data_IF_523909876433
#
_entry.id   IF_523909876433
#
_cell.length_a   1.000
_cell.length_b   1.000
_cell.length_c   1.000
_cell.angle_alpha   90.00
_cell.angle_beta   90.00
_cell.angle_gamma   90.00
#
_symmetry.space_group_name_H-M   'P 1'
#
loop_
_entity.id
_entity.type
_entity.pdbx_description
1 polymer ?
#
# COMPACT_ATOMS: atom_id res chain seq x y z
N UNK A 1 20.33 2.57 -3.27
CA UNK A 1 20.33 4.01 -4.04
C UNK A 1 19.29 4.75 -3.08
N UNK A 2 20.11 5.94 -2.55
CA UNK A 2 19.24 6.66 -1.21
C UNK A 2 18.34 7.79 -2.28
N UNK A 3 16.97 7.61 -2.10
CA UNK A 3 16.32 8.34 -2.44
C UNK A 3 16.54 10.24 -2.15
N UNK A 4 16.65 11.16 -3.02
CA UNK A 4 16.19 12.37 -2.68
C UNK A 4 15.52 12.94 -2.77
N UNK A 5 14.06 12.78 -3.56
CA UNK A 5 12.60 13.10 -3.19
C UNK A 5 11.86 12.57 -1.88
N UNK A 6 11.24 13.95 -1.24
CA UNK A 6 10.66 14.09 -0.03
C UNK A 6 9.18 13.38 0.00
N UNK A 7 8.82 13.35 -1.56
CA UNK A 7 7.74 12.84 -1.98
C UNK A 7 7.68 11.20 -1.75
N UNK A 8 8.86 10.86 -2.63
CA UNK A 8 8.90 9.13 -2.30
C UNK A 8 9.08 8.64 -1.12
N UNK A 9 10.15 9.47 -0.34
CA UNK A 9 10.48 9.29 1.11
C UNK A 9 9.20 9.10 2.24
N UNK A 10 7.84 9.67 1.31
CA UNK A 10 6.94 9.64 2.35
C UNK A 10 5.85 8.27 1.97
N UNK A 11 6.23 8.03 0.99
CA UNK A 11 5.12 6.41 0.36
C UNK A 11 6.10 5.20 1.04
N UNK A 12 7.93 5.53 0.45
CA UNK A 12 8.43 4.52 1.32
C UNK A 12 7.97 4.12 2.87
N UNK A 13 8.24 5.38 3.85
CA UNK A 13 7.50 5.54 5.37
C UNK A 13 6.18 4.63 5.23
N UNK A 14 5.44 4.97 4.01
CA UNK A 14 3.98 4.38 4.74
C UNK A 14 4.24 3.02 4.47
N UNK A 15 4.95 2.58 3.33
CA UNK A 15 5.26 0.96 3.10
C UNK A 15 5.56 0.75 4.58
N UNK A 16 6.62 1.13 5.74
CA UNK A 16 6.77 0.57 6.95
C UNK A 16 5.74 0.27 7.85
N UNK A 17 4.63 1.32 7.57
CA UNK A 17 3.59 0.88 8.60
C UNK A 17 2.47 -0.36 7.69
N UNK A 18 2.70 -0.53 6.71
CA UNK A 18 1.66 -1.49 5.79
C UNK A 18 2.40 -2.73 6.08
N UNK A 19 3.98 -2.97 6.06
CA UNK A 19 4.69 -3.93 6.26
C UNK A 19 4.61 -4.68 8.16
N UNK A 20 4.42 -3.84 8.62
CA UNK A 20 3.72 -4.06 9.95
C UNK A 20 2.50 -4.46 9.96
N UNK A 21 1.44 -4.18 9.38
CA UNK A 21 -0.09 -4.87 9.45
C UNK A 21 0.02 -6.43 9.17
N UNK A 22 0.67 -6.38 7.97
CA UNK A 22 0.97 -7.59 6.87
C UNK A 22 1.58 -8.98 7.62
N UNK A 23 2.98 -8.28 8.40
CA UNK A 23 3.42 -9.32 9.05
C UNK A 23 2.54 -10.20 10.20
N UNK A 24 1.52 -8.81 10.96
CA UNK A 24 0.81 -9.16 12.06
C UNK A 24 -0.75 -10.39 11.43
N UNK A 25 -0.97 -9.79 10.17
CA UNK A 25 -1.86 -10.61 9.20
C UNK A 25 -1.12 -11.97 8.70
N UNK A 26 -0.32 -12.40 8.87
CA UNK A 26 0.71 -13.50 8.43
C UNK A 26 0.45 -14.44 9.55
N UNK A 27 1.18 -14.02 10.84
CA UNK A 27 0.78 -14.71 12.16
C UNK A 27 -0.55 -15.25 12.26
N UNK A 28 -1.52 -14.15 12.24
CA UNK A 28 -3.01 -14.16 12.25
C UNK A 28 -3.29 -15.52 11.69
N UNK A 29 -3.13 -15.47 10.43
CA UNK A 29 -3.48 -16.92 9.33
C UNK A 29 -2.77 -18.14 9.70
N UNK A 30 -1.58 -18.34 9.80
CA UNK A 30 -0.62 -19.42 10.27
C UNK A 30 -1.66 -20.03 11.48
N UNK A 31 -2.07 -19.50 13.00
CA UNK A 31 -2.86 -19.89 13.73
C UNK A 31 -3.80 -19.90 13.18
N UNK A 32 -4.90 -19.60 12.46
CA UNK A 32 -6.13 -19.93 12.42
C UNK A 32 -6.80 -21.28 11.89
N UNK A 33 -5.62 -22.12 11.52
CA UNK A 33 -6.65 -23.88 11.54
C UNK A 33 -6.80 -24.25 12.91
N UNK A 34 -6.23 -23.64 13.80
CA UNK A 34 -6.04 -23.98 15.21
C UNK A 34 -7.55 -23.26 16.23
N UNK A 35 -8.07 -21.99 15.99
CA UNK A 35 -8.80 -20.97 16.64
C UNK A 35 -9.85 -20.63 15.83
N UNK A 36 -10.77 -19.99 16.62
CA UNK A 36 -11.97 -19.04 15.46
C UNK A 36 -11.50 -18.03 14.95
N UNK A 37 -12.44 -17.59 13.51
CA UNK A 37 -12.07 -16.44 13.03
C UNK A 37 -11.87 -15.50 14.56
N UNK A 38 -11.04 -14.23 14.44
CA UNK A 38 -11.09 -13.33 14.95
C UNK A 38 -11.53 -11.93 14.50
N UNK A 39 -12.75 -12.12 13.73
CA UNK A 39 -13.59 -10.96 13.33
C UNK A 39 -12.87 -9.56 13.80
N UNK A 40 -12.55 -9.02 14.88
CA UNK A 40 -12.82 -7.81 15.36
C UNK A 40 -11.10 -7.67 14.48
N UNK A 41 -10.12 -8.48 14.45
CA UNK A 41 -9.00 -8.57 14.20
C UNK A 41 -9.23 -7.87 12.92
N UNK A 42 -9.62 -9.10 11.92
CA UNK A 42 -9.88 -9.03 10.52
C UNK A 42 -10.48 -7.82 9.80
N UNK A 43 -12.11 -7.48 10.63
CA UNK A 43 -12.52 -5.89 10.57
C UNK A 43 -11.16 -4.88 10.14
N UNK A 44 -10.23 -4.92 11.41
CA UNK A 44 -9.38 -4.05 11.88
C UNK A 44 -8.46 -4.04 10.84
N UNK A 45 -7.52 -4.99 10.11
CA UNK A 45 -6.86 -5.45 9.14
C UNK A 45 -7.14 -5.04 7.86
N UNK A 46 -8.84 -5.15 7.60
CA UNK A 46 -9.38 -5.17 6.31
C UNK A 46 -9.95 -3.53 5.72
N UNK A 47 -10.14 -2.81 7.25
CA UNK A 47 -10.34 -1.06 7.16
C UNK A 47 -9.00 -0.64 6.85
N UNK A 48 -8.03 -1.48 7.65
CA UNK A 48 -6.64 -0.35 7.64
C UNK A 48 -6.55 -0.55 6.10
N UNK A 49 -6.03 -1.92 5.62
CA UNK A 49 -6.12 -1.79 3.87
C UNK A 49 -7.41 -1.16 3.31
N UNK A 50 -7.88 -0.81 3.44
CA UNK A 50 -8.96 -0.01 2.28
C UNK A 50 -9.08 1.25 2.52
N UNK A 51 -8.60 1.99 3.89
CA UNK A 51 -8.76 3.41 4.15
C UNK A 51 -7.00 3.99 4.35
N UNK A 52 -6.15 3.15 4.67
CA UNK A 52 -5.21 3.29 4.68
C UNK A 52 -3.99 3.07 3.34
N UNK A 53 -3.89 1.86 2.61
CA UNK A 53 -3.11 1.49 2.00
C UNK A 53 -3.70 1.85 0.60
N UNK A 54 -5.12 1.72 0.12
CA UNK A 54 -5.73 1.62 -1.33
C UNK A 54 -5.95 3.68 -1.10
N UNK A 55 -7.38 3.57 -0.75
CA UNK A 55 -8.01 5.00 -0.30
C UNK A 55 -6.72 6.30 0.22
N UNK A 56 -6.22 6.17 0.41
CA UNK A 56 -4.61 6.99 1.27
C UNK A 56 -3.00 6.71 0.38
N UNK A 57 -2.79 5.86 0.50
CA UNK A 57 -1.31 5.74 -0.52
C UNK A 57 -1.37 5.21 -1.81
N UNK A 58 -1.90 4.43 -2.24
CA UNK A 58 -2.57 4.16 -3.43
C UNK A 58 -3.15 5.43 -4.16
N UNK A 59 -4.03 6.10 -3.56
CA UNK A 59 -4.82 7.49 -4.35
C UNK A 59 -3.72 8.46 -4.43
N UNK A 60 -2.07 8.41 -3.66
CA UNK A 60 -0.88 9.08 -3.84
C UNK A 60 -0.68 9.17 -5.02
N UNK A 61 -0.20 7.39 -5.08
CA UNK A 61 0.28 6.71 -6.30
C UNK A 61 -0.07 7.34 -7.97
N UNK A 62 -1.42 6.79 -7.52
CA UNK A 62 -2.52 6.59 -9.00
C UNK A 62 -2.53 8.12 -9.19
N UNK A 63 -3.27 8.71 -8.47
CA UNK A 63 -3.75 10.29 -9.04
C UNK A 63 -2.42 11.15 -9.07
N UNK A 64 -1.36 10.98 -8.40
CA UNK A 64 -0.17 11.86 -8.33
C UNK A 64 0.40 11.59 -9.28
N UNK A 65 1.24 10.43 -8.67
CA UNK A 65 3.03 9.71 -9.21
C UNK A 65 2.64 9.38 -10.56
N UNK A 66 1.97 8.17 -10.41
CA UNK A 66 1.97 7.80 -11.99
C UNK A 66 1.17 8.46 -13.34
N UNK A 67 0.62 9.50 -13.02
CA UNK A 67 0.34 10.82 -13.81
C UNK A 67 1.39 11.59 -13.89
N UNK A 68 2.28 12.02 -13.32
CA UNK A 68 3.23 12.53 -13.26
C UNK A 68 4.72 11.59 -14.20
N UNK A 69 4.14 10.90 -13.59
CA UNK A 69 5.39 9.56 -14.45
C UNK A 69 4.84 8.89 -15.59
N UNK A 70 3.99 8.88 -16.03
CA UNK A 70 3.43 8.73 -17.23
C UNK A 70 3.75 9.69 -18.11
N UNK A 71 3.30 11.70 -18.14
CA UNK A 71 3.51 12.37 -18.62
C UNK A 71 4.96 12.17 -19.45
N UNK A 72 5.61 12.28 -18.24
CA UNK A 72 7.33 11.85 -18.63
C UNK A 72 7.24 10.75 -19.23
N UNK A 73 7.00 9.82 -19.48
CA UNK A 73 7.05 9.13 -20.50
C UNK A 73 6.44 9.22 -21.77
N UNK A 74 5.48 9.89 -21.87
CA UNK A 74 4.93 10.60 -23.12
C UNK A 74 6.06 11.57 -23.46
N UNK A 75 6.63 12.29 -22.87
CA UNK A 75 7.76 12.79 -23.49
C UNK A 75 9.31 12.36 -23.90
N UNK A 76 9.49 11.23 -23.74
CA UNK A 76 10.33 10.36 -23.86
C UNK A 76 11.57 10.59 -22.61
N UNK A 77 11.10 11.14 -21.62
CA UNK A 77 12.36 11.11 -20.71
C UNK A 77 12.42 9.66 -20.15
N UNK A 78 11.77 8.69 -20.20
CA UNK A 78 12.01 7.13 -19.76
C UNK A 78 12.50 6.67 -20.92
N UNK A 79 12.84 5.29 -20.74
CA UNK A 79 13.08 4.01 -21.92
C UNK A 79 12.08 2.87 -21.57
N UNK A 80 11.49 2.71 -20.29
CA UNK A 80 10.84 2.09 -19.71
C UNK A 80 9.34 2.54 -18.57
N UNK A 81 8.02 1.96 -18.53
CA UNK A 81 7.08 2.25 -17.69
C UNK A 81 6.39 1.47 -16.86
N UNK A 82 6.83 1.05 -15.51
CA UNK A 82 6.22 0.14 -15.15
C UNK A 82 4.94 -0.01 -14.27
N UNK A 83 4.27 1.94 -14.77
CA UNK A 83 2.73 1.85 -13.97
C UNK A 83 1.72 0.78 -14.64
N UNK A 84 1.50 0.34 -15.55
CA UNK A 84 0.59 -0.34 -15.61
C UNK A 84 0.40 -1.89 -14.84
N UNK A 85 1.60 -1.88 -14.52
CA UNK A 85 1.52 -3.80 -13.73
C UNK A 85 1.37 -2.97 -12.71
N UNK A 86 1.63 -1.73 -12.12
CA UNK A 86 1.51 -1.26 -10.56
C UNK A 86 0.04 -1.36 -10.11
N UNK A 87 -0.32 -0.77 -11.37
CA UNK A 87 -2.39 -0.61 -11.13
C UNK A 87 -2.81 -2.06 -11.25
N UNK A 88 -2.39 -2.91 -12.45
CA UNK A 88 -3.14 -4.39 -12.10
C UNK A 88 -2.72 -5.18 -11.19
N UNK A 89 -2.05 -4.81 -10.44
CA UNK A 89 -1.50 -5.15 -8.87
C UNK A 89 -2.21 -4.66 -7.76
N UNK A 90 -2.25 -3.20 -7.81
CA UNK A 90 -3.65 -2.33 -6.99
C UNK A 90 -4.90 -3.30 -7.11
N UNK A 91 -5.39 -3.55 -8.28
CA UNK A 91 -6.53 -4.15 -8.69
C UNK A 91 -6.66 -5.73 -7.89
N UNK A 92 -5.39 -6.42 -8.01
CA UNK A 92 -5.59 -8.32 -7.77
C UNK A 92 -5.42 -7.71 -5.87
N UNK A 93 -4.63 -6.65 -5.56
CA UNK A 93 -5.07 -6.66 -4.08
C UNK A 93 -6.20 -6.71 -3.43
N UNK A 94 -6.82 -5.42 -3.98
CA UNK A 94 -8.48 -5.25 -4.17
C UNK A 94 -9.18 -6.18 -4.13
N UNK A 95 -9.37 -7.50 -4.99
CA UNK A 95 -9.92 -8.18 -5.08
C UNK A 95 -9.39 -9.47 -3.59
N UNK A 96 -8.02 -9.72 -3.76
CA UNK A 96 -7.61 -10.47 -2.47
C UNK A 96 -8.61 -10.17 -0.81
N UNK A 97 -8.83 -8.66 -1.13
CA UNK A 97 -8.75 -8.14 0.20
C UNK A 97 -10.80 -8.63 0.19
N UNK A 98 -11.44 -8.26 -0.72
CA UNK A 98 -12.87 -8.83 -1.02
C UNK A 98 -12.89 -10.32 -1.03
N UNK A 99 -11.76 -11.23 -0.88
CA UNK A 99 -11.98 -12.48 -0.61
C UNK A 99 -11.85 -12.85 1.03
N UNK A 100 -11.07 -11.84 1.65
CA UNK A 100 -10.89 -11.94 3.12
C UNK A 100 -12.18 -11.34 3.41
N UNK A 101 -12.70 -10.46 3.24
CA UNK A 101 -14.51 -10.14 3.55
C UNK A 101 -15.07 -11.08 3.64
N UNK A 102 -15.48 -11.62 2.78
CA UNK A 102 -16.53 -12.80 2.32
C UNK A 102 -16.17 -14.03 3.15
N UNK A 103 -14.93 -14.13 3.19
CA UNK A 103 -14.26 -15.36 3.92
C UNK A 103 -14.98 -15.19 5.44
N UNK A 104 -14.31 -14.17 5.84
CA UNK A 104 -14.88 -13.72 7.28
C UNK A 104 -16.35 -13.61 7.52
N UNK A 105 -17.11 -12.90 6.35
CA UNK A 105 -18.41 -12.62 6.65
C UNK A 105 -19.56 -14.12 6.52
N UNK A 106 -18.76 -15.08 5.62
CA UNK A 106 -19.20 -16.57 5.65
C UNK A 106 -18.77 -17.25 6.94
N UNK A 107 -17.65 -17.20 7.48
CA UNK A 107 -17.07 -17.91 8.74
C UNK A 107 -16.21 -19.56 7.84
N UNK A 108 -15.99 -18.85 6.55
CA UNK A 108 -15.07 -19.92 5.60
C UNK A 108 -13.91 -19.77 5.91
N UNK A 109 -12.84 -20.47 7.15
CA UNK A 109 -11.68 -19.99 7.46
C UNK A 109 -10.39 -20.13 5.64
N UNK A 110 -10.83 -21.23 5.28
CA UNK A 110 -10.16 -21.79 4.13
C UNK A 110 -10.09 -20.16 3.10
N UNK A 111 -11.44 -19.47 2.74
CA UNK A 111 -11.37 -18.77 1.73
C UNK A 111 -11.04 -17.48 2.30
N UNK A 112 -10.37 -16.81 3.85
CA UNK A 112 -10.27 -16.17 4.77
C UNK A 112 -8.52 -16.61 4.80
N UNK A 113 -8.16 -17.26 4.73
CA UNK A 113 -6.86 -17.73 4.75
C UNK A 113 -6.62 -17.17 3.27
N UNK A 114 -6.84 -18.20 1.88
CA UNK A 114 -6.54 -18.18 0.85
C UNK A 114 -6.06 -16.47 0.65
N UNK A 115 -7.37 -15.38 0.95
CA UNK A 115 -7.44 -13.99 0.05
C UNK A 115 -6.02 -13.09 0.91
N UNK A 116 -6.32 -13.92 2.38
CA UNK A 116 -5.05 -13.37 3.11
C UNK A 116 -3.75 -13.37 2.57
N UNK A 117 -3.24 -14.78 2.24
CA UNK A 117 -2.05 -15.26 1.41
C UNK A 117 -2.11 -14.04 0.16
N UNK A 118 -2.47 -14.50 -0.36
CA UNK A 118 -2.43 -14.02 -1.75
C UNK A 118 -2.48 -12.48 -1.74
N UNK A 119 -2.83 -11.71 -1.04
CA UNK A 119 -2.86 -10.14 -0.82
C UNK A 119 -1.23 -9.80 0.10
N UNK A 120 -0.91 -10.82 1.28
CA UNK A 120 0.60 -10.78 1.70
C UNK A 120 1.30 -10.84 0.55
N UNK A 121 1.39 -12.15 -0.30
CA UNK A 121 2.67 -12.43 -1.07
C UNK A 121 2.45 -10.75 -1.89
N UNK A 122 1.54 -10.39 -2.87
CA UNK A 122 1.20 -9.79 -3.78
C UNK A 122 2.13 -8.59 -2.87
N UNK A 123 1.39 -7.98 -2.02
CA UNK A 123 1.94 -6.35 -1.99
C UNK A 123 3.35 -6.46 -0.93
N UNK A 124 3.61 -7.58 -0.73
CA UNK A 124 5.35 -7.55 -0.65
C UNK A 124 6.48 -7.31 -1.66
N UNK A 125 5.89 -8.36 -2.54
CA UNK A 125 6.49 -8.18 -3.77
C UNK A 125 6.58 -6.57 -4.80
N UNK A 126 4.98 -6.50 -4.72
CA UNK A 126 4.75 -4.58 -4.62
C UNK A 126 5.63 -3.82 -4.42
N UNK A 127 5.39 -3.69 -3.09
CA UNK A 127 6.50 -2.85 -2.30
C UNK A 127 7.77 -2.63 -2.60
N UNK A 128 8.36 -4.05 -2.58
CA UNK A 128 9.48 -4.10 -3.06
C UNK A 128 10.04 -3.30 -4.66
N UNK A 129 8.90 -3.91 -5.61
CA UNK A 129 9.35 -2.83 -6.81
C UNK A 129 8.66 -1.72 -7.07
N UNK A 130 8.37 -1.09 -6.34
CA UNK A 130 8.10 0.50 -5.57
C UNK A 130 9.05 0.88 -5.32
N UNK A 131 9.64 0.66 -3.80
CA UNK A 131 10.82 0.83 -3.52
C UNK A 131 12.32 0.50 -4.12
N UNK A 132 12.18 -0.15 -4.59
CA UNK A 132 14.01 -0.69 -5.48
C UNK A 132 13.63 -0.32 -7.02
N UNK A 133 12.86 -0.13 -7.61
CA UNK A 133 12.88 0.31 -8.86
C UNK A 133 12.07 1.62 -9.70
N UNK A 134 10.55 1.48 -9.16
CA UNK A 134 10.06 2.72 -9.66
C UNK A 134 10.01 3.59 -9.36
N UNK A 135 10.31 3.94 -7.56
CA UNK A 135 10.88 5.20 -6.88
C UNK A 135 11.86 5.88 -7.42
N UNK A 136 13.01 4.77 -7.24
CA UNK A 136 14.41 5.41 -8.20
C UNK A 136 14.05 6.26 -9.23
N UNK A 137 13.51 5.26 -10.28
CA UNK A 137 13.48 5.71 -11.63
C UNK A 137 12.40 7.35 -11.67
N UNK A 138 11.48 6.92 -10.71
CA UNK A 138 10.88 8.14 -10.75
C UNK A 138 11.65 9.51 -10.03
N UNK A 139 12.67 9.46 -9.01
CA UNK A 139 13.35 10.37 -8.72
C UNK A 139 14.40 10.90 -9.59
N UNK A 140 14.78 9.73 -10.15
CA UNK A 140 16.16 10.18 -11.06
C UNK A 140 15.53 11.06 -12.87
N UNK A 141 13.92 10.42 -13.11
CA UNK A 141 13.21 11.41 -13.81
C UNK A 141 12.15 12.17 -13.77
N UNK A 142 11.68 12.74 -12.67
CA UNK A 142 11.15 13.79 -12.39
C UNK A 142 11.92 15.12 -12.27
N UNK A 143 12.06 15.75 -12.89
CA UNK A 143 12.25 17.00 -12.79
C UNK A 143 11.91 17.94 -10.95
N UNK A 144 12.76 18.74 -10.27
CA UNK A 144 12.39 19.35 -8.91
C UNK A 144 11.33 20.10 -9.01
N UNK A 145 10.83 20.74 -9.88
CA UNK A 145 9.33 21.78 -10.29
C UNK A 145 8.39 20.79 -9.87
N UNK A 146 8.12 19.72 -10.35
CA UNK A 146 7.49 18.32 -10.67
C UNK A 146 7.27 17.31 -9.30
N UNK A 147 8.07 17.19 -8.46
CA UNK A 147 8.46 17.09 -7.52
C UNK A 147 8.07 17.98 -6.35
N UNK A 148 8.20 19.16 -6.49
CA UNK A 148 7.69 20.32 -5.23
C UNK A 148 6.48 20.38 -5.71
N UNK A 149 5.81 20.32 -6.93
CA UNK A 149 3.93 20.00 -7.51
C UNK A 149 3.78 19.01 -6.77
N UNK A 150 4.20 17.44 -6.58
CA UNK A 150 3.50 16.81 -6.31
C UNK A 150 3.77 16.97 -4.50
N UNK A 151 4.84 17.08 -4.20
CA UNK A 151 4.66 17.62 -1.94
C UNK A 151 3.59 18.00 -2.11
N UNK A 152 3.35 19.55 -2.65
CA UNK A 152 2.31 20.27 -2.02
C UNK A 152 1.06 19.30 -2.40
N UNK A 153 0.27 18.92 -3.00
CA UNK A 153 -0.62 17.72 -3.32
C UNK A 153 -0.70 16.84 -2.38
N UNK A 154 0.48 15.98 -1.86
CA UNK A 154 0.31 15.19 -0.72
C UNK A 154 0.41 15.89 0.54
N UNK A 155 1.26 16.81 0.78
CA UNK A 155 0.79 17.94 2.22
C UNK A 155 -0.77 17.65 2.00
N UNK A 156 -1.30 18.45 1.48
CA UNK A 156 -2.81 18.80 1.22
C UNK A 156 -3.77 17.77 1.77
N UNK A 157 -3.53 15.96 0.97
CA UNK A 157 -4.14 15.58 1.39
C UNK A 157 -3.72 14.61 2.77
N UNK A 158 -2.41 14.66 2.97
CA UNK A 158 -2.15 14.35 4.73
C UNK A 158 -2.55 15.32 5.78
N UNK A 159 -2.64 16.48 5.36
CA UNK A 159 -3.52 17.37 6.71
C UNK A 159 -4.77 17.31 5.93
N UNK A 160 -5.81 16.71 5.24
CA UNK A 160 -6.92 16.99 5.37
C UNK A 160 -7.21 15.63 5.90
N UNK A 161 -6.51 14.30 5.80
CA UNK A 161 -6.91 13.54 6.69
C UNK A 161 -6.26 12.80 7.68
N UNK A 162 -5.36 14.03 8.32
CA UNK A 162 -4.39 13.77 9.47
C UNK A 162 -5.08 12.63 10.59
N UNK A 163 -5.98 12.83 11.21
CA UNK A 163 -6.53 12.42 12.50
C UNK A 163 -7.04 10.88 11.71
N UNK A 164 -7.31 10.47 10.97
CA UNK A 164 -7.66 9.37 10.01
C UNK A 164 -6.51 8.47 10.25
N UNK A 165 -5.28 9.22 9.40
CA UNK A 165 -4.02 8.60 9.08
C UNK A 165 -3.18 8.08 10.56
N UNK A 166 -3.25 8.90 11.65
CA UNK A 166 -2.63 9.02 12.74
C UNK A 166 -3.35 7.67 13.48
N UNK A 167 -4.47 7.46 14.08
CA UNK A 167 -5.76 6.39 13.98
C UNK A 167 -4.59 4.97 13.40
N UNK A 168 -4.73 5.00 12.06
CA UNK A 168 -4.13 3.80 11.24
C UNK A 168 -2.51 3.87 11.39
N UNK A 169 -1.39 4.65 11.73
CA UNK A 169 -0.64 4.15 12.03
C UNK A 169 -0.11 4.20 13.69
N UNK A 170 -0.89 4.61 14.11
CA UNK A 170 -1.07 4.02 15.93
C UNK A 170 -1.22 2.52 15.75
N UNK A 171 -2.75 2.19 14.88
CA UNK A 171 -2.95 0.87 14.70
C UNK A 171 -1.87 -0.56 14.42
N UNK A 172 -1.05 0.32 13.54
CA UNK A 172 0.08 -0.24 12.85
C UNK A 172 1.24 -0.91 14.18
N UNK A 173 1.66 0.29 14.55
CA UNK A 173 2.36 -0.06 15.65
C UNK A 173 1.77 -0.59 16.78
N UNK A 174 0.89 -0.57 17.30
CA UNK A 174 0.46 -2.03 18.10
C UNK A 174 0.56 -3.10 17.38
N UNK A 175 0.40 -3.39 16.44
CA UNK A 175 0.75 -5.10 15.88
C UNK A 175 2.23 -5.17 15.50
N UNK A 176 2.94 -4.51 15.52
CA UNK A 176 4.70 -4.87 15.56
C UNK A 176 5.28 -5.05 16.92
N UNK A 177 4.27 -5.02 18.56
CA UNK A 177 4.77 -4.82 19.34
C UNK A 177 4.46 -5.89 20.36
N UNK A 178 3.37 -7.44 18.90
CA UNK A 178 2.97 -8.74 19.47
C UNK A 178 4.15 -9.66 18.70
#
# INVERSE_FOLDING_TARGET
MKLNSKTLKILSREHENILKVIDALELEIEQLKNKDIDTIFFKKVIDFIRNYVDKFHHAKEEDILFKEFNKCAEEGCIHCNPVEQMLFEHDEGRKSVKMMELGMDEREKNKLIEGARNYIQLIREHIYKEDNILYPMADEALSEDVQKTMLEKFNKINFAKKKQVEGFEKFANEMSEK
#
